data_IF_930765068980
#
_entry.id   IF_930765068980
#
_cell.length_a   1.000
_cell.length_b   1.000
_cell.length_c   1.000
_cell.angle_alpha   90.00
_cell.angle_beta   90.00
_cell.angle_gamma   90.00
#
_symmetry.space_group_name_H-M   'P 1'
#
loop_
_entity.id
_entity.type
_entity.pdbx_description
1 polymer ?
#
# COMPACT_ATOMS: atom_id res chain seq x y z
N UNK A 1 0.48 13.57 -15.77
CA UNK A 1 0.39 12.54 -15.22
C UNK A 1 -0.53 11.56 -14.55
N UNK A 2 -0.69 10.48 -14.48
CA UNK A 2 -2.46 9.74 -14.08
C UNK A 2 -2.35 9.84 -12.89
N UNK A 3 -1.60 10.66 -11.88
CA UNK A 3 -1.77 10.69 -10.25
C UNK A 3 -1.76 9.09 -9.85
N UNK A 4 -0.78 8.03 -10.42
CA UNK A 4 -0.41 6.71 -10.05
C UNK A 4 0.83 6.67 -9.43
N UNK A 5 1.13 5.19 -9.55
CA UNK A 5 2.26 4.70 -8.93
C UNK A 5 3.32 4.76 -10.19
N UNK A 6 2.63 4.51 -11.26
CA UNK A 6 3.61 3.81 -12.67
C UNK A 6 3.88 5.64 -13.51
N UNK A 7 3.53 6.94 -12.68
CA UNK A 7 3.85 7.81 -12.85
C UNK A 7 5.51 8.47 -12.84
N UNK A 8 6.25 7.25 -12.23
CA UNK A 8 7.52 7.11 -12.11
C UNK A 8 7.72 6.12 -13.40
N UNK A 9 9.09 6.67 -14.31
CA UNK A 9 9.14 5.77 -15.45
C UNK A 9 9.98 4.48 -14.83
N UNK A 10 9.34 3.42 -15.35
CA UNK A 10 9.99 1.86 -14.92
C UNK A 10 9.61 1.09 -13.98
N UNK A 11 8.23 1.75 -13.68
CA UNK A 11 7.67 1.04 -12.37
C UNK A 11 6.17 0.50 -13.27
N UNK A 12 5.75 -0.53 -12.91
CA UNK A 12 4.50 -1.36 -13.40
C UNK A 12 3.53 -1.87 -12.35
N UNK A 13 2.45 -1.93 -12.38
CA UNK A 13 1.52 -2.39 -11.23
C UNK A 13 0.56 -3.72 -11.73
N UNK A 14 0.53 -4.37 -11.23
CA UNK A 14 -0.73 -5.50 -11.61
C UNK A 14 -1.38 -5.66 -10.59
N UNK A 15 -2.57 -6.46 -10.86
CA UNK A 15 -3.85 -6.63 -9.96
C UNK A 15 -4.01 -8.42 -10.39
N UNK A 16 -4.44 -9.23 -9.32
CA UNK A 16 -5.02 -10.64 -9.52
C UNK A 16 -5.66 -10.74 -8.19
N UNK A 17 -7.25 -11.56 -8.17
CA UNK A 17 -8.18 -11.43 -7.89
C UNK A 17 -8.96 -12.66 -7.33
N UNK A 18 -9.56 -12.99 -6.57
CA UNK A 18 -10.78 -14.38 -6.27
C UNK A 18 -11.81 -13.55 -5.69
N UNK A 19 -12.53 -13.36 -6.59
CA UNK A 19 -13.98 -12.91 -5.76
C UNK A 19 -14.64 -13.52 -4.74
N UNK A 20 -14.53 -14.65 -5.26
CA UNK A 20 -15.43 -15.85 -3.98
C UNK A 20 -15.06 -16.11 -2.83
N UNK A 21 -13.04 -15.57 -2.40
CA UNK A 21 -12.09 -15.55 -1.58
C UNK A 21 -12.64 -14.18 -0.99
N UNK A 22 -12.95 -13.48 -1.94
CA UNK A 22 -13.01 -11.98 -1.73
C UNK A 22 -11.29 -11.25 -1.29
N UNK A 23 -10.65 -11.54 -1.86
CA UNK A 23 -9.36 -11.55 -1.71
C UNK A 23 -8.20 -11.30 -2.86
N UNK A 24 -7.50 -10.41 -2.65
CA UNK A 24 -6.41 -10.19 -3.73
C UNK A 24 -4.91 -9.68 -3.52
N UNK A 25 -4.62 -9.50 -4.75
CA UNK A 25 -2.60 -9.45 -4.72
C UNK A 25 -2.57 -8.62 -5.38
N UNK A 26 -1.57 -7.22 -5.22
CA UNK A 26 -1.10 -6.82 -6.14
C UNK A 26 0.56 -7.03 -6.27
N UNK A 27 0.81 -6.78 -7.74
CA UNK A 27 2.71 -6.44 -7.85
C UNK A 27 2.93 -5.41 -8.49
N UNK A 28 4.17 -4.71 -8.07
CA UNK A 28 5.10 -4.32 -8.26
C UNK A 28 6.16 -4.21 -8.97
N UNK A 29 5.85 -4.23 -10.07
CA UNK A 29 7.30 -4.68 -11.20
C UNK A 29 8.46 -3.28 -11.28
N UNK A 30 9.21 -3.31 -10.70
CA UNK A 30 10.68 -2.46 -11.65
C UNK A 30 11.05 -3.19 -12.37
N UNK A 31 11.58 -2.08 -14.18
CA UNK A 31 11.89 -2.74 -15.17
C UNK A 31 13.10 -3.12 -15.32
N UNK A 32 13.94 -1.93 -13.99
CA UNK A 32 14.99 -2.66 -13.86
C UNK A 32 15.52 -2.43 -11.90
N UNK A 33 15.71 -3.26 -11.46
CA UNK A 33 16.08 -3.63 -9.93
C UNK A 33 16.28 -1.80 -9.31
N UNK A 34 15.25 -2.22 -8.41
CA UNK A 34 15.16 -0.66 -7.34
C UNK A 34 16.14 -1.00 -6.23
N UNK A 35 16.46 0.39 -6.16
CA UNK A 35 16.93 0.36 -4.38
C UNK A 35 15.68 0.88 -3.61
N UNK A 36 15.61 -0.31 -2.50
CA UNK A 36 14.52 -0.51 -1.47
C UNK A 36 14.76 -0.50 -0.02
N UNK A 37 14.35 -0.41 0.78
CA UNK A 37 14.11 -0.15 2.18
C UNK A 37 12.74 -0.27 2.47
N UNK A 38 12.30 -0.94 3.82
CA UNK A 38 11.31 -0.97 4.47
C UNK A 38 11.11 -0.13 5.65
N UNK A 39 9.96 0.45 6.19
CA UNK A 39 9.93 0.68 7.86
C UNK A 39 8.52 -0.01 8.20
N UNK A 40 8.54 -0.56 9.02
CA UNK A 40 7.60 -1.42 9.72
C UNK A 40 7.03 -0.55 11.13
N UNK A 41 5.86 -0.01 11.07
CA UNK A 41 5.45 0.30 12.40
C UNK A 41 4.21 0.02 13.56
N UNK A 42 3.39 -0.78 12.86
CA UNK A 42 1.91 -1.55 12.78
C UNK A 42 3.10 -2.39 14.42
N UNK A 43 2.44 -2.92 15.18
CA UNK A 43 2.74 -4.21 15.97
C UNK A 43 2.48 -5.28 15.68
N UNK A 44 1.80 -5.94 14.87
CA UNK A 44 1.47 -6.89 14.38
C UNK A 44 1.69 -7.45 12.33
N UNK A 45 3.02 -7.06 12.32
CA UNK A 45 3.15 -6.69 10.62
C UNK A 45 3.06 -8.54 9.91
N UNK A 46 3.10 -8.52 8.83
CA UNK A 46 3.28 -10.14 8.29
C UNK A 46 3.90 -9.41 7.02
N UNK A 47 5.77 -9.81 6.89
CA UNK A 47 6.50 -9.36 6.17
C UNK A 47 6.88 -10.74 5.45
N UNK A 48 7.64 -10.29 4.44
CA UNK A 48 7.99 -11.11 3.39
C UNK A 48 9.34 -10.91 2.94
N UNK A 49 10.98 -11.22 3.06
CA UNK A 49 12.24 -10.74 2.99
C UNK A 49 12.75 -9.68 3.44
N UNK A 50 11.83 -9.08 4.42
CA UNK A 50 12.05 -8.42 5.47
C UNK A 50 13.85 -7.84 5.79
N UNK A 51 14.29 -8.89 6.27
CA UNK A 51 15.92 -9.11 6.54
C UNK A 51 16.59 -8.36 5.35
N UNK A 52 16.32 -8.81 4.06
CA UNK A 52 16.87 -8.50 2.94
C UNK A 52 16.79 -7.37 2.90
N UNK A 53 15.87 -6.18 3.42
CA UNK A 53 15.86 -4.91 3.49
C UNK A 53 16.92 -3.71 4.68
N UNK A 54 17.29 -5.09 5.90
CA UNK A 54 17.97 -4.50 6.69
C UNK A 54 19.63 -3.81 5.83
N UNK A 55 19.66 -2.01 6.64
CA UNK A 55 21.07 -1.65 6.08
C UNK A 55 22.08 -2.35 6.43
N UNK A 56 22.20 -3.27 6.82
CA UNK A 56 23.69 -4.55 7.57
C UNK A 56 23.86 -5.33 5.91
N UNK A 57 22.39 -5.30 4.90
CA UNK A 57 22.06 -6.47 4.38
C UNK A 57 22.87 -6.58 3.32
N UNK A 58 23.57 -6.90 2.44
CA UNK A 58 24.53 -6.53 1.26
C UNK A 58 23.71 -6.26 -0.02
N UNK A 59 22.47 -7.32 -0.01
CA UNK A 59 21.49 -6.65 -1.34
C UNK A 59 21.01 -5.46 -1.25
N UNK A 60 20.70 -4.18 -1.72
CA UNK A 60 20.55 -2.90 -2.12
C UNK A 60 19.06 -3.30 -2.82
N UNK A 61 18.60 -3.43 -4.29
CA UNK A 61 17.96 -3.76 -5.16
C UNK A 61 17.32 -4.77 -5.29
N UNK A 62 15.47 -4.49 -5.47
CA UNK A 62 14.71 -5.99 -5.58
C UNK A 62 14.06 -5.28 -6.78
N UNK A 63 13.89 -6.63 -7.18
CA UNK A 63 12.94 -6.54 -8.61
C UNK A 63 11.59 -6.10 -9.00
N UNK A 64 10.96 -6.58 -7.54
CA UNK A 64 9.01 -6.18 -7.56
C UNK A 64 8.79 -6.14 -5.82
N UNK A 65 7.71 -5.77 -5.44
CA UNK A 65 7.15 -5.50 -4.56
C UNK A 65 5.72 -6.66 -4.49
N UNK A 66 5.88 -7.30 -3.62
CA UNK A 66 4.38 -7.87 -3.39
C UNK A 66 3.59 -7.16 -2.11
N UNK A 67 2.28 -7.03 -2.12
CA UNK A 67 1.41 -6.40 -1.47
C UNK A 67 0.08 -7.97 -1.77
N UNK A 68 -0.52 -8.26 -0.62
CA UNK A 68 -1.64 -8.88 -0.41
C UNK A 68 -2.46 -9.14 0.22
N UNK A 69 -3.78 -9.20 0.28
CA UNK A 69 -4.74 -9.62 1.41
C UNK A 69 -4.20 -11.33 2.04
N UNK A 70 -4.90 -11.80 2.66
CA UNK A 70 -5.11 -13.36 3.32
C UNK A 70 -4.36 -13.73 4.45
N UNK A 71 -3.96 -12.19 5.06
CA UNK A 71 -2.90 -12.61 6.22
C UNK A 71 -1.43 -13.62 5.64
N UNK A 72 -1.38 -13.86 7.22
CA UNK A 72 -0.29 -15.02 6.84
C UNK A 72 -0.06 -15.83 5.76
N UNK A 73 -1.01 -16.24 5.11
CA UNK A 73 -1.26 -17.18 4.00
C UNK A 73 -0.84 -16.08 2.63
N UNK A 74 -0.90 -14.86 2.38
CA UNK A 74 -0.91 -13.84 1.98
C UNK A 74 0.58 -14.17 1.51
N UNK A 75 1.52 -14.25 2.14
CA UNK A 75 3.04 -14.17 2.19
C UNK A 75 3.37 -15.23 1.09
N UNK A 76 2.55 -16.04 -0.19
CA UNK A 76 2.87 -16.96 -0.64
C UNK A 76 2.41 -16.09 -1.70
N UNK A 77 2.24 -14.89 -1.90
CA UNK A 77 1.89 -14.04 -3.27
C UNK A 77 3.26 -13.84 -3.55
N UNK A 78 4.56 -13.17 -3.30
CA UNK A 78 5.28 -13.18 -3.50
C UNK A 78 6.31 -14.38 -4.48
N UNK A 79 6.13 -15.50 -3.66
CA UNK A 79 6.53 -16.77 -4.30
C UNK A 79 6.03 -17.03 -5.93
N UNK A 80 4.74 -16.38 -6.19
CA UNK A 80 4.06 -16.15 -7.68
C UNK A 80 4.85 -15.03 -8.27
N UNK A 81 5.12 -14.23 -7.28
CA UNK A 81 5.53 -12.52 -8.64
C UNK A 81 7.48 -13.34 -8.77
N UNK A 82 7.76 -14.27 -8.02
CA UNK A 82 9.38 -14.59 -8.58
C UNK A 82 9.27 -15.32 -9.32
N UNK A 83 8.12 -16.69 -9.35
CA UNK A 83 8.02 -17.39 -10.58
C UNK A 83 7.76 -16.87 -11.67
N UNK A 84 7.10 -16.19 -11.77
CA UNK A 84 6.40 -15.19 -13.22
C UNK A 84 7.86 -14.17 -13.41
N UNK A 85 8.31 -13.77 -12.69
CA UNK A 85 9.80 -12.76 -12.96
C UNK A 85 11.22 -13.56 -13.40
N UNK A 86 11.52 -14.90 -13.15
CA UNK A 86 12.15 -16.20 -12.97
C UNK A 86 11.82 -16.57 -14.52
N UNK A 87 10.97 -16.68 -14.88
CA UNK A 87 10.02 -16.87 -16.68
C UNK A 87 10.44 -16.01 -17.59
N UNK A 88 10.74 -15.11 -17.28
CA UNK A 88 11.33 -13.46 -17.72
C UNK A 88 12.26 -13.06 -18.00
N UNK A 89 13.48 -14.13 -17.25
CA UNK A 89 14.93 -14.12 -17.01
C UNK A 89 15.34 -13.24 -16.11
N UNK A 90 14.32 -12.68 -14.93
CA UNK A 90 14.62 -11.48 -14.31
C UNK A 90 14.73 -11.96 -12.78
N UNK A 91 15.81 -11.38 -12.22
CA UNK A 91 16.65 -11.83 -10.93
C UNK A 91 18.40 -11.18 -10.77
N UNK A 92 18.47 -11.51 -9.61
CA UNK A 92 20.02 -11.27 -9.24
C UNK A 92 20.74 -12.98 -9.85
N UNK A 93 21.71 -12.93 -10.71
CA UNK A 93 21.99 -14.06 -11.26
C UNK A 93 23.49 -14.29 -10.35
N UNK A 94 23.10 -15.66 -10.45
CA UNK A 94 24.44 -16.31 -9.45
C UNK A 94 24.84 -17.27 -10.34
N UNK A 95 25.90 -17.08 -10.10
CA UNK A 95 26.72 -18.49 -11.56
C UNK A 95 25.38 -19.21 -12.91
N UNK A 96 24.85 -17.95 -13.16
CA UNK A 96 23.87 -18.99 -14.02
C UNK A 96 22.17 -19.18 -13.24
N UNK A 97 22.07 -18.86 -12.20
CA UNK A 97 20.79 -19.07 -11.58
C UNK A 97 20.07 -17.72 -11.10
N UNK A 98 19.28 -17.41 -11.87
CA UNK A 98 18.25 -16.47 -12.19
C UNK A 98 17.30 -16.39 -10.58
N UNK A 99 17.66 -15.55 -9.45
CA UNK A 99 16.95 -15.31 -8.15
C UNK A 99 15.91 -13.71 -8.01
N UNK A 100 14.88 -13.89 -8.21
CA UNK A 100 14.27 -12.72 -8.16
C UNK A 100 14.24 -12.47 -7.04
N UNK A 101 14.14 -11.22 -6.93
CA UNK A 101 14.33 -10.34 -4.86
C UNK A 101 12.60 -9.78 -4.51
N UNK A 102 11.39 -10.56 -4.07
CA UNK A 102 10.38 -9.99 -3.70
C UNK A 102 10.06 -10.00 -2.68
N UNK A 103 10.22 -8.79 -1.99
CA UNK A 103 9.81 -8.56 -0.77
C UNK A 103 8.61 -8.24 -0.67
N UNK A 104 7.72 -8.16 0.39
CA UNK A 104 6.18 -7.85 0.68
C UNK A 104 5.65 -7.76 1.71
N UNK A 105 4.29 -7.72 1.89
CA UNK A 105 3.88 -7.16 3.19
C UNK A 105 2.39 -7.65 2.87
N UNK A 106 1.47 -8.24 3.95
CA UNK A 106 -0.01 -8.47 3.70
C UNK A 106 -0.66 -7.93 5.01
N UNK A 107 -2.05 -7.91 4.33
CA UNK A 107 -3.04 -7.63 5.14
C UNK A 107 -3.97 -8.40 5.75
N UNK A 108 -4.72 -8.22 6.69
CA UNK A 108 -5.38 -9.54 6.95
C UNK A 108 -7.60 -9.11 6.34
N UNK A 109 -7.79 -9.75 5.94
CA UNK A 109 -9.03 -9.94 4.96
C UNK A 109 -9.99 -10.59 5.44
N UNK A 110 -9.38 -11.98 6.47
CA UNK A 110 -10.28 -13.22 6.39
C UNK A 110 -11.53 -12.88 7.21
N UNK A 111 -12.42 -12.01 7.18
CA UNK A 111 -13.63 -11.72 7.99
C UNK A 111 -14.23 -10.92 7.08
N UNK A 112 -14.04 -11.08 5.87
CA UNK A 112 -14.68 -9.51 5.19
C UNK A 112 -15.83 -9.83 4.30
N UNK A 113 -16.70 -11.74 4.83
CA UNK A 113 -17.18 -12.43 3.95
C UNK A 113 -16.49 -13.58 3.06
N UNK A 114 -17.36 -13.95 2.03
CA UNK A 114 -16.36 -14.50 1.22
C UNK A 114 -16.31 -15.93 1.61
N UNK A 115 -15.62 -16.96 1.02
CA UNK A 115 -15.37 -18.33 1.24
C UNK A 115 -14.03 -18.77 1.25
N UNK A 116 -13.71 -18.47 2.38
CA UNK A 116 -12.61 -18.84 2.99
C UNK A 116 -12.14 -20.92 2.89
N UNK A 117 -12.53 -21.63 2.97
CA UNK A 117 -12.85 -22.55 2.67
C UNK A 117 -11.85 -23.43 1.23
N UNK A 118 -11.13 -22.67 0.76
CA UNK A 118 -10.22 -22.73 -0.24
C UNK A 118 -9.20 -24.38 0.09
N UNK A 119 -9.49 -25.45 0.89
CA UNK A 119 -9.12 -26.35 0.77
C UNK A 119 -7.67 -26.87 1.56
N UNK A 120 -6.54 -27.23 0.58
CA UNK A 120 -5.44 -27.44 0.67
C UNK A 120 -4.81 -26.26 0.77
N UNK A 121 -4.21 -25.70 -0.21
CA UNK A 121 -3.45 -24.63 -0.48
C UNK A 121 -4.21 -23.07 -1.17
N UNK A 122 -3.75 -22.32 -0.27
CA UNK A 122 -3.90 -20.53 -0.36
C UNK A 122 -3.96 -20.42 -1.39
N UNK A 123 -4.78 -19.17 -2.16
CA UNK A 123 -4.99 -18.97 -3.93
C UNK A 123 -3.87 -17.97 -4.21
N UNK A 124 -3.20 -17.47 -3.15
CA UNK A 124 -1.93 -16.63 -2.84
C UNK A 124 -0.81 -16.31 -3.67
N UNK A 125 -0.28 -17.48 -3.59
CA UNK A 125 0.75 -18.01 -4.93
C UNK A 125 0.32 -17.73 -5.89
N UNK A 126 -0.94 -18.60 -6.78
CA UNK A 126 -1.00 -17.93 -8.06
C UNK A 126 -1.47 -16.67 -8.50
N UNK A 127 -2.51 -16.15 -7.46
CA UNK A 127 -2.88 -14.54 -7.61
C UNK A 127 -2.04 -13.81 -7.74
N UNK A 128 -0.47 -14.10 -7.19
CA UNK A 128 1.22 -13.45 -6.93
C UNK A 128 1.40 -13.38 -8.58
N UNK A 129 1.11 -14.57 -9.61
CA UNK A 129 1.88 -15.28 -10.37
C UNK A 129 1.12 -14.24 -11.76
N UNK A 130 -0.21 -14.09 -11.48
CA UNK A 130 -1.15 -13.46 -12.01
C UNK A 130 -0.87 -12.13 -12.12
N UNK A 131 -0.96 -11.33 -10.93
CA UNK A 131 -0.86 -10.43 -10.83
C UNK A 131 0.25 -9.61 -11.66
N UNK A 132 1.53 -10.47 -11.45
CA UNK A 132 2.91 -10.28 -11.73
C UNK A 132 2.88 -9.58 -13.36
N UNK A 133 1.83 -11.05 -14.36
CA UNK A 133 1.61 -11.03 -15.01
C UNK A 133 0.72 -10.16 -15.91
N UNK A 134 -0.17 -9.44 -15.11
CA UNK A 134 -0.95 -8.83 -15.43
C UNK A 134 -0.10 -6.95 -15.43
N UNK A 135 1.23 -7.10 -14.86
CA UNK A 135 1.52 -5.56 -14.44
C UNK A 135 1.65 -4.33 -15.72
N UNK A 136 1.27 -3.29 -15.45
CA UNK A 136 1.18 -2.63 -16.98
C UNK A 136 1.09 -0.77 -16.07
N UNK A 137 1.03 0.09 -17.40
CA UNK A 137 1.22 1.41 -16.90
C UNK A 137 -0.07 1.89 -16.38
N UNK A 138 -1.60 1.38 -16.21
CA UNK A 138 -2.41 1.88 -16.01
C UNK A 138 -3.09 0.46 -14.97
N UNK A 139 -3.81 0.88 -13.74
CA UNK A 139 -4.40 0.16 -12.56
C UNK A 139 -5.84 0.89 -11.73
N UNK A 140 -6.36 -0.31 -11.86
CA UNK A 140 -7.46 0.36 -11.14
C UNK A 140 -7.18 0.85 -9.18
N UNK A 141 -7.97 1.17 -9.13
CA UNK A 141 -7.97 1.96 -7.34
C UNK A 141 -9.46 1.30 -7.01
N UNK A 142 -9.75 1.72 -5.69
CA UNK A 142 -10.44 1.28 -4.78
C UNK A 142 -10.23 -0.19 -4.72
N UNK A 143 -11.68 -1.12 -4.67
CA UNK A 143 -11.86 -2.31 -4.10
C UNK A 143 -10.93 -3.63 -5.45
N UNK A 144 -9.98 -3.32 -5.42
CA UNK A 144 -8.93 -4.05 -6.58
C UNK A 144 -7.77 -4.18 -6.55
N UNK A 145 -7.00 -5.61 -6.83
CA UNK A 145 -5.58 -6.17 -5.99
C UNK A 145 -6.10 -6.46 -4.60
N UNK A 146 -4.84 -6.46 -3.89
CA UNK A 146 -4.61 -6.16 -2.58
C UNK A 146 -5.67 -5.31 -1.60
N UNK A 147 -6.56 -4.31 -3.00
CA UNK A 147 -7.60 -4.02 -1.85
C UNK A 147 -8.90 -4.66 -1.98
N UNK A 148 -9.16 -5.34 -2.45
CA UNK A 148 -10.31 -5.83 -2.95
C UNK A 148 -11.13 -6.16 -1.54
N UNK A 149 -10.33 -7.25 -1.10
CA UNK A 149 -10.70 -7.66 0.56
C UNK A 149 -10.56 -6.59 1.95
N UNK A 150 -9.85 -5.50 1.36
CA UNK A 150 -9.59 -4.52 2.63
C UNK A 150 -11.17 -3.38 3.04
N UNK A 151 -10.74 -3.35 4.52
CA UNK A 151 -11.95 -2.54 5.16
C UNK A 151 -11.15 -1.75 6.45
N UNK A 152 -11.59 -0.50 7.21
CA UNK A 152 -11.42 0.32 7.64
C UNK A 152 -12.19 0.52 9.03
N UNK A 153 -12.14 1.15 10.14
CA UNK A 153 -13.01 1.50 11.50
C UNK A 153 -14.49 1.99 10.63
N UNK A 154 -14.80 2.42 9.63
CA UNK A 154 -15.86 3.12 9.56
C UNK A 154 -16.50 2.42 8.17
N UNK A 155 -15.78 2.85 7.22
CA UNK A 155 -16.22 2.58 5.67
C UNK A 155 -15.00 0.81 5.00
N UNK A 156 -15.42 0.88 3.76
CA UNK A 156 -14.84 -0.30 2.63
C UNK A 156 -13.46 0.00 2.85
N UNK A 157 -12.65 0.20 2.50
CA UNK A 157 -11.47 -0.01 2.69
C UNK A 157 -10.90 0.12 1.41
N UNK A 158 -9.49 0.04 0.49
CA UNK A 158 -9.34 -0.42 -0.66
C UNK A 158 -7.71 -0.26 -1.17
N UNK A 159 -7.85 0.17 -1.96
CA UNK A 159 -5.93 0.48 -3.00
C UNK A 159 -6.42 1.65 -3.49
N UNK A 160 -5.63 2.58 -2.97
CA UNK A 160 -5.12 4.20 -3.68
C UNK A 160 -3.85 4.50 -4.05
N UNK A 161 -3.88 5.00 -4.75
CA UNK A 161 -2.19 5.87 -5.38
C UNK A 161 -2.27 6.97 -5.55
N UNK A 162 -1.08 7.88 -5.98
CA UNK A 162 -1.32 9.29 -6.06
C UNK A 162 0.07 9.45 -6.64
N UNK A 163 0.47 10.90 -6.65
CA UNK A 163 1.60 11.17 -7.60
C UNK A 163 1.95 12.68 -7.23
N UNK A 164 3.32 13.20 -7.35
CA UNK A 164 3.48 14.78 -7.13
C UNK A 164 4.80 14.54 -7.66
N UNK A 165 4.95 16.01 -8.61
CA UNK A 165 6.53 16.39 -8.85
C UNK A 165 7.24 17.19 -8.31
N UNK A 166 8.44 17.08 -7.43
CA UNK A 166 8.79 18.91 -6.73
C UNK A 166 9.37 19.62 -7.63
N UNK A 167 9.69 20.83 -7.31
CA UNK A 167 10.29 21.95 -7.73
C UNK A 167 11.46 21.67 -8.85
N UNK A 168 12.01 20.92 -8.23
CA UNK A 168 13.33 20.27 -9.23
C UNK A 168 13.20 19.22 -10.08
N UNK A 169 11.75 18.94 -10.13
CA UNK A 169 11.55 18.20 -11.19
C UNK A 169 11.21 16.47 -10.93
N UNK A 170 11.96 16.07 -9.44
CA UNK A 170 11.63 14.75 -9.33
C UNK A 170 10.60 14.61 -8.99
N UNK A 171 10.44 12.94 -9.07
CA UNK A 171 8.92 12.65 -8.79
C UNK A 171 8.90 11.82 -7.86
N UNK A 172 7.32 11.70 -7.41
CA UNK A 172 7.28 10.61 -6.19
C UNK A 172 6.23 10.09 -6.20
N UNK A 173 5.71 8.83 -6.40
CA UNK A 173 4.41 8.57 -6.53
C UNK A 173 4.05 7.49 -4.95
N UNK A 174 3.18 7.03 -4.60
CA UNK A 174 2.81 5.83 -3.44
C UNK A 174 1.29 5.24 -4.15
N UNK A 175 1.23 3.76 -3.65
CA UNK A 175 0.71 3.22 -3.45
C UNK A 175 0.25 2.53 -2.15
N UNK A 176 -0.92 2.30 -1.52
CA UNK A 176 -1.62 2.10 -0.46
C UNK A 176 -2.85 0.96 -0.54
N UNK A 177 -2.82 -0.31 0.50
CA UNK A 177 -3.58 -0.96 0.77
C UNK A 177 -4.27 -0.46 2.14
N UNK A 178 -5.21 -0.27 1.90
CA UNK A 178 -6.11 0.45 3.42
C UNK A 178 -6.91 -0.51 3.90
N UNK A 179 -6.52 -1.13 5.09
CA UNK A 179 -7.11 -2.32 5.96
C UNK A 179 -6.92 -1.53 7.13
N UNK A 180 -6.99 -0.65 7.45
CA UNK A 180 -6.70 -0.09 8.77
C UNK A 180 -7.49 0.10 9.83
N UNK A 181 -6.93 -0.19 11.22
CA UNK A 181 -7.61 -0.32 12.47
C UNK A 181 -8.30 0.96 12.65
N UNK A 182 -7.70 2.03 12.23
CA UNK A 182 -8.19 3.42 12.37
C UNK A 182 -9.39 3.69 11.45
N UNK A 183 -9.90 5.02 11.60
CA UNK A 183 -11.02 5.63 10.26
C UNK A 183 -10.13 6.69 9.24
N UNK A 184 -10.32 6.49 8.07
CA UNK A 184 -9.89 7.46 7.34
C UNK A 184 -10.68 8.87 7.23
N UNK A 185 -12.05 8.62 7.85
CA UNK A 185 -12.85 9.75 8.01
C UNK A 185 -12.85 10.23 9.15
N UNK A 186 -13.42 11.60 9.16
CA UNK A 186 -13.46 12.55 10.07
C UNK A 186 -14.81 12.22 11.12
N UNK A 187 -15.07 11.42 12.39
CA UNK A 187 -15.98 10.98 12.88
C UNK A 187 -17.16 10.11 11.75
N UNK A 188 -18.04 10.23 12.16
CA UNK A 188 -19.19 9.78 10.90
C UNK A 188 -19.50 10.15 9.65
N UNK A 189 -19.13 11.95 9.73
CA UNK A 189 -18.70 12.76 8.59
C UNK A 189 -18.02 11.90 7.28
N UNK A 190 -18.37 12.84 6.24
CA UNK A 190 -17.77 12.61 4.72
C UNK A 190 -16.47 13.20 3.99
N UNK A 191 -15.71 14.10 5.67
CA UNK A 191 -14.43 14.36 5.52
C UNK A 191 -13.57 13.64 5.83
N UNK A 192 -12.24 13.14 4.81
CA UNK A 192 -11.27 12.57 4.93
C UNK A 192 -10.53 13.44 6.10
N UNK A 193 -9.58 12.45 6.68
CA UNK A 193 -8.28 13.55 7.53
C UNK A 193 -6.94 13.90 6.10
N UNK A 194 -7.23 12.99 5.50
CA UNK A 194 -6.37 13.75 4.30
C UNK A 194 -6.75 15.23 3.59
N UNK A 195 -8.08 15.49 3.61
CA UNK A 195 -8.43 16.88 3.09
C UNK A 195 -6.99 18.10 2.83
N UNK A 196 -6.74 18.36 3.99
CA UNK A 196 -5.64 19.55 3.58
C UNK A 196 -4.65 19.09 2.22
N UNK A 197 -4.25 18.01 1.60
CA UNK A 197 -3.67 17.46 0.70
C UNK A 197 -4.06 17.04 -0.25
N UNK A 198 -5.43 17.55 -0.62
CA UNK A 198 -5.95 17.09 -1.53
C UNK A 198 -5.64 17.89 -2.44
N UNK A 199 -5.69 17.59 -4.18
CA UNK A 199 -6.17 17.78 -5.34
C UNK A 199 -6.95 17.81 -6.25
N UNK A 200 -7.22 18.87 -7.05
CA UNK A 200 -8.33 18.58 -7.93
C UNK A 200 -9.46 17.95 -7.67
N UNK A 201 -10.37 17.69 -6.18
CA UNK A 201 -11.32 17.14 -5.86
C UNK A 201 -10.98 15.55 -6.18
N UNK A 202 -9.80 15.28 -6.10
CA UNK A 202 -9.75 14.07 -6.03
C UNK A 202 -10.01 12.63 -5.76
N UNK A 203 -10.71 13.20 -4.38
CA UNK A 203 -11.45 12.19 -3.63
C UNK A 203 -12.54 12.75 -2.70
N UNK A 204 -13.13 13.89 -3.84
CA UNK A 204 -14.47 14.87 -3.44
C UNK A 204 -14.69 16.21 -3.34
N UNK A 205 -13.47 16.81 -2.45
CA UNK A 205 -13.51 17.94 -2.85
C UNK A 205 -14.10 18.77 -1.59
N UNK A 206 -14.49 18.29 -0.07
CA UNK A 206 -14.84 18.05 0.58
C UNK A 206 -14.58 18.93 1.92
N UNK A 207 -13.03 18.88 1.58
CA UNK A 207 -12.36 19.91 2.56
C UNK A 207 -12.61 19.29 4.40
N UNK A 208 -12.23 20.08 5.06
CA UNK A 208 -12.32 19.50 6.71
C UNK A 208 -14.05 20.01 7.47
N UNK A 209 -14.32 19.43 8.37
CA UNK A 209 -15.35 19.71 8.96
C UNK A 209 -15.48 21.69 9.40
N UNK A 210 -16.15 21.52 9.60
CA UNK A 210 -16.49 23.35 9.49
C UNK A 210 -16.38 23.98 11.21
N UNK A 211 -16.36 22.59 12.32
CA UNK A 211 -15.61 22.59 13.63
C UNK A 211 -15.45 21.20 13.74
N UNK A 212 -14.35 20.96 15.00
CA UNK A 212 -13.95 19.45 15.56
C UNK A 212 -14.80 19.64 16.78
N UNK A 213 -15.92 18.35 16.60
CA UNK A 213 -16.37 18.00 17.85
C UNK A 213 -15.16 17.33 18.81
N UNK A 214 -15.57 17.17 20.24
CA UNK A 214 -14.91 15.59 21.07
C UNK A 214 -15.40 14.28 20.54
N UNK A 215 -16.37 14.43 20.28
CA UNK A 215 -17.24 12.83 19.01
C UNK A 215 -16.28 12.79 18.05
N UNK A 216 -16.12 13.71 17.08
CA UNK A 216 -15.34 13.18 15.75
C UNK A 216 -13.68 12.96 16.02
N UNK A 217 -13.54 13.52 17.24
CA UNK A 217 -11.85 13.12 17.51
C UNK A 217 -11.96 11.88 18.34
N UNK A 218 -13.23 11.39 19.07
CA UNK A 218 -13.54 9.67 19.59
C UNK A 218 -12.35 8.97 18.98
N UNK A 219 -11.90 7.91 19.59
CA UNK A 219 -10.62 6.74 19.19
C UNK A 219 -12.52 5.52 18.43
N UNK A 220 -12.01 5.45 16.86
CA UNK A 220 -12.97 4.37 16.40
C UNK A 220 -11.65 3.29 16.12
N UNK A 221 -11.87 2.17 16.77
CA UNK A 221 -11.12 1.13 16.05
C UNK A 221 -11.81 -0.31 15.28
N UNK A 222 -11.80 -0.62 14.21
CA UNK A 222 -12.10 -1.71 13.70
C UNK A 222 -12.57 -3.10 14.84
N UNK A 223 -13.34 -3.38 14.48
CA UNK A 223 -13.81 -4.37 15.86
C UNK A 223 -13.89 -4.00 17.29
N UNK A 224 -13.63 -2.92 17.70
CA UNK A 224 -13.92 -2.28 18.54
C UNK A 224 -13.42 -3.29 20.24
N UNK A 225 -14.26 -4.02 21.54
CA UNK A 225 -13.55 -4.25 22.13
C UNK A 225 -13.38 -5.49 21.63
N UNK A 226 -13.64 -6.05 20.58
CA UNK A 226 -13.14 -7.82 20.42
C UNK A 226 -12.55 -7.38 19.47
N UNK A 227 -11.61 -6.38 18.85
CA UNK A 227 -10.77 -6.60 17.78
C UNK A 227 -8.94 -7.29 18.48
N UNK A 228 -9.10 -8.82 17.74
CA UNK A 228 -7.52 -8.77 18.05
C UNK A 228 -6.21 -8.74 17.32
N UNK A 229 -5.29 -8.98 17.90
CA UNK A 229 -4.35 -8.84 17.48
C UNK A 229 -3.93 -9.28 16.09
N UNK A 230 -3.12 -8.53 14.84
CA UNK A 230 -3.41 -8.91 13.44
C UNK A 230 -4.48 -8.98 12.49
N UNK A 231 -5.61 -8.23 13.30
CA UNK A 231 -7.01 -7.68 12.11
C UNK A 231 -6.94 -7.24 11.20
N UNK A 232 -5.68 -5.78 11.54
CA UNK A 232 -5.64 -4.65 10.81
C UNK A 232 -4.49 -4.11 10.18
N UNK A 233 -3.90 -3.76 9.39
CA UNK A 233 -3.46 -3.38 8.58
C UNK A 233 -2.84 -2.05 7.16
N UNK A 234 -2.44 -0.96 7.26
CA UNK A 234 -1.71 -0.50 6.06
C UNK A 234 -0.74 -0.82 5.43
N UNK A 235 -0.70 -1.36 4.56
CA UNK A 235 0.29 -1.20 3.63
C UNK A 235 0.96 -1.08 2.50
N UNK A 236 1.56 -0.64 1.85
CA UNK A 236 2.16 -0.08 0.49
C UNK A 236 3.53 0.45 0.23
N UNK A 237 3.33 1.04 -0.81
CA UNK A 237 5.37 1.54 -1.41
C UNK A 237 4.89 2.91 -1.90
N UNK A 238 6.45 3.46 -1.27
CA UNK A 238 6.54 5.01 -1.89
C UNK A 238 8.05 4.64 -3.23
N UNK A 239 7.47 5.44 -4.64
CA UNK A 239 8.75 4.79 -5.40
C UNK A 239 8.53 6.43 -6.14
N UNK A 240 10.06 6.78 -5.77
CA UNK A 240 10.70 7.77 -6.77
C UNK A 240 11.64 7.86 -7.57
N UNK A 241 11.83 8.77 -8.63
CA UNK A 241 12.90 8.62 -9.50
C UNK A 241 14.19 9.16 -9.03
N UNK A 242 13.97 10.15 -7.87
CA UNK A 242 15.32 10.16 -7.17
C UNK A 242 16.50 9.23 -6.83
N UNK A 243 17.70 9.50 -6.78
CA UNK A 243 18.65 8.19 -6.66
C UNK A 243 19.27 8.38 -5.11
N UNK A 244 18.58 7.35 -4.17
CA UNK A 244 18.94 7.07 -3.12
C UNK A 244 20.10 5.72 -2.70
N UNK A 245 20.44 6.12 -1.71
CA UNK A 245 21.20 4.85 -0.80
C UNK A 245 20.29 4.37 -0.18
N UNK A 246 19.96 2.85 -0.22
CA UNK A 246 19.50 1.80 1.18
C UNK A 246 19.23 3.22 2.41
N UNK A 247 20.26 3.10 2.68
CA UNK A 247 19.94 4.43 3.99
C UNK A 247 18.87 5.80 3.79
N UNK A 248 18.99 6.22 2.92
CA UNK A 248 18.27 7.46 2.43
C UNK A 248 17.09 6.48 2.07
N UNK A 249 16.78 5.78 1.27
CA UNK A 249 15.64 5.45 0.73
C UNK A 249 14.46 5.00 2.49
N UNK A 250 15.40 4.46 3.42
CA UNK A 250 14.91 3.91 4.60
C UNK A 250 14.23 5.23 5.19
N UNK A 251 15.05 6.10 5.38
CA UNK A 251 14.70 7.46 5.79
C UNK A 251 13.34 8.28 5.22
N UNK A 252 12.99 7.83 3.55
CA UNK A 252 12.23 8.10 3.09
C UNK A 252 10.81 7.43 3.53
N UNK A 253 10.88 6.03 4.09
CA UNK A 253 10.07 5.33 4.20
C UNK A 253 9.32 5.70 5.52
N UNK A 254 10.41 5.87 6.54
CA UNK A 254 10.09 6.31 7.93
C UNK A 254 9.59 8.17 7.73
N UNK A 255 9.87 8.82 6.99
CA UNK A 255 8.90 10.20 6.70
C UNK A 255 7.65 9.91 6.09
N UNK A 256 7.40 8.89 5.03
CA UNK A 256 6.19 9.13 4.57
C UNK A 256 5.19 8.31 5.44
N UNK A 257 5.59 7.40 6.44
CA UNK A 257 4.69 7.43 7.80
C UNK A 257 3.51 7.87 8.29
N UNK A 258 4.98 9.45 8.23
CA UNK A 258 3.85 10.58 8.31
C UNK A 258 2.02 11.31 8.02
N UNK A 259 2.56 10.51 6.32
CA UNK A 259 1.51 10.28 5.12
C UNK A 259 0.24 9.71 6.16
N UNK A 260 0.44 8.72 6.76
CA UNK A 260 -0.33 7.78 7.06
C UNK A 260 -1.32 8.21 8.73
N UNK A 261 -0.48 8.81 9.23
CA UNK A 261 -0.64 9.96 10.51
C UNK A 261 -1.82 10.52 10.37
N UNK A 262 -1.30 11.10 8.64
CA UNK A 262 -2.17 12.63 8.58
C UNK A 262 -3.48 11.82 7.92
N UNK A 263 -3.72 10.76 7.56
CA UNK A 263 -5.11 10.08 7.12
C UNK A 263 -5.97 8.77 7.58
N UNK A 264 -5.30 8.79 8.72
CA UNK A 264 -5.99 7.39 9.36
C UNK A 264 -5.88 8.15 10.95
N UNK A 265 -6.51 7.65 11.41
CA UNK A 265 -6.91 8.04 13.15
C UNK A 265 -7.65 6.61 14.05
N UNK A 266 -7.10 6.07 15.31
CA UNK A 266 -5.68 6.28 15.25
C UNK A 266 -4.70 5.05 14.17
N UNK A 267 -3.36 5.46 13.84
CA UNK A 267 -2.67 4.20 13.10
C UNK A 267 -1.69 4.22 13.87
N UNK A 268 -0.43 3.03 13.28
CA UNK A 268 0.57 2.13 14.23
C UNK A 268 -0.22 1.51 15.46
N UNK A 269 -1.25 1.06 15.69
CA UNK A 269 -2.04 0.58 17.15
C UNK A 269 -1.08 -0.56 17.34
N UNK A 270 -1.10 -1.49 17.70
CA UNK A 270 -0.32 -2.62 18.86
C UNK A 270 -0.79 -4.03 17.66
N UNK A 271 -2.15 -3.54 17.29
CA UNK A 271 -2.84 -4.95 16.58
C UNK A 271 -3.18 -4.14 14.88
N UNK A 272 -2.31 -3.29 14.45
CA UNK A 272 -1.83 -3.15 13.26
C UNK A 272 -0.84 -3.66 12.97
N UNK A 273 -0.67 -3.93 11.42
CA UNK A 273 0.55 -4.13 10.88
C UNK A 273 0.93 -3.39 9.75
N UNK A 274 0.78 -2.08 9.79
CA UNK A 274 1.25 -0.84 9.44
C UNK A 274 2.86 -1.37 9.13
N UNK A 275 2.94 -1.55 7.15
CA UNK A 275 4.20 -1.69 6.79
C UNK A 275 4.46 -0.64 5.47
N UNK A 276 5.54 0.14 5.59
CA UNK A 276 5.83 1.25 4.21
C UNK A 276 7.01 0.69 3.30
N UNK A 277 6.91 0.55 2.13
CA UNK A 277 8.40 0.11 1.63
C UNK A 277 8.74 1.69 0.86
N UNK A 278 9.89 2.11 0.71
CA UNK A 278 10.61 2.53 -0.01
C UNK A 278 11.50 2.60 -1.07
N UNK A 279 10.94 2.81 -2.65
CA UNK A 279 11.98 2.70 -3.55
C UNK A 279 12.60 3.37 -4.40
N UNK A 280 13.74 3.77 -5.41
CA UNK A 280 14.14 4.41 -5.67
C UNK A 280 14.94 4.11 -7.05
N UNK A 281 14.33 4.08 -8.53
CA UNK A 281 14.37 3.83 -9.65
C UNK A 281 16.05 4.63 -10.06
N UNK A 282 15.90 5.91 -9.95
CA UNK A 282 17.87 6.21 -9.61
C UNK A 282 17.91 7.24 -10.80
N UNK A 283 16.77 8.08 -11.07
CA UNK A 283 17.36 8.82 -12.34
C UNK A 283 18.16 10.77 -12.25
N UNK A 284 17.51 10.79 -11.08
CA UNK A 284 17.44 11.98 -10.58
C UNK A 284 18.52 12.66 -9.13
N UNK A 285 19.39 13.05 -9.28
CA UNK A 285 20.00 13.04 -8.29
C UNK A 285 19.37 14.30 -7.30
N UNK A 286 19.92 13.87 -5.64
CA UNK A 286 19.18 14.80 -4.80
C UNK A 286 20.19 15.27 -3.65
N UNK A 287 19.63 15.94 -3.38
CA UNK A 287 20.67 16.98 -1.87
C UNK A 287 20.21 15.59 -0.63
N UNK A 288 20.85 15.47 -0.37
CA UNK A 288 20.96 14.32 0.99
C UNK A 288 20.44 14.63 2.09
N UNK A 289 20.27 15.98 2.80
CA UNK A 289 19.66 16.30 3.94
C UNK A 289 18.33 17.47 3.37
N UNK A 290 18.38 18.54 2.72
CA UNK A 290 17.11 19.58 2.77
C UNK A 290 16.21 19.11 1.42
N UNK A 291 16.82 18.08 0.26
CA UNK A 291 16.23 17.53 -0.40
C UNK A 291 15.68 16.29 -0.26
N UNK A 292 16.07 15.58 0.29
CA UNK A 292 15.67 14.14 0.80
C UNK A 292 14.24 14.62 2.09
N UNK A 293 14.69 15.53 2.63
CA UNK A 293 13.16 16.17 3.53
C UNK A 293 12.53 16.84 2.82
N UNK A 294 12.71 17.59 1.86
CA UNK A 294 11.38 18.34 0.67
C UNK A 294 10.78 16.21 0.33
N UNK A 295 11.77 15.52 -0.62
CA UNK A 295 10.77 14.70 -1.16
C UNK A 295 9.96 13.54 0.25
N UNK A 296 10.93 13.57 1.07
CA UNK A 296 10.21 12.84 2.54
C UNK A 296 8.23 13.87 2.09
N UNK A 297 8.54 15.37 2.65
CA UNK A 297 7.61 16.05 2.89
C UNK A 297 6.49 15.55 2.15
N UNK A 298 6.68 16.08 0.88
CA UNK A 298 5.43 15.45 -0.56
C UNK A 298 5.37 14.40 -0.76
N UNK A 299 6.01 12.85 -0.07
CA UNK A 299 6.05 11.60 -0.16
C UNK A 299 4.75 11.52 0.64
N UNK A 300 4.95 11.93 2.14
CA UNK A 300 4.11 11.94 3.00
C UNK A 300 2.69 12.04 2.72
N UNK A 301 2.73 13.39 1.94
CA UNK A 301 1.28 14.16 1.24
C UNK A 301 0.70 13.22 0.50
N UNK A 302 1.41 12.08 -0.57
CA UNK A 302 1.28 11.51 -1.41
C UNK A 302 0.38 10.17 -0.74
N UNK A 303 1.58 9.70 0.20
CA UNK A 303 0.66 9.01 1.02
C UNK A 303 -0.85 8.90 1.72
N UNK A 304 -0.96 10.21 2.29
CA UNK A 304 -2.35 10.52 2.66
C UNK A 304 -3.21 10.57 1.32
N UNK A 305 -2.89 11.32 0.35
CA UNK A 305 -3.45 11.40 -0.55
C UNK A 305 -3.97 9.88 -1.22
N UNK A 306 -2.91 8.68 -1.32
CA UNK A 306 -3.37 7.39 -1.49
C UNK A 306 -4.10 7.18 -0.68
N UNK A 307 -4.29 6.82 0.19
CA UNK A 307 -4.66 6.60 1.05
C UNK A 307 -6.44 7.09 1.48
N UNK A 308 -6.73 7.97 1.35
CA UNK A 308 -8.02 9.00 1.07
C UNK A 308 -8.61 8.22 -0.01
N UNK A 309 -7.98 8.15 -1.65
CA UNK A 309 -8.59 7.97 -3.02
C UNK A 309 -8.61 6.45 -2.90
N UNK A 310 -7.85 5.87 -1.86
CA UNK A 310 -8.11 4.02 -1.87
C UNK A 310 -9.79 3.87 -1.27
N UNK A 311 -9.98 4.84 0.08
CA UNK A 311 -11.37 4.47 0.76
C UNK A 311 -12.56 5.27 -0.33
N UNK A 312 -12.30 6.06 -1.12
CA UNK A 312 -13.16 7.07 -1.62
C UNK A 312 -13.59 6.12 -3.22
N UNK A 313 -12.57 5.89 -3.94
CA UNK A 313 -12.70 4.85 -4.84
C UNK A 313 -13.13 3.23 -4.62
N UNK A 314 -13.06 2.46 -3.05
CA UNK A 314 -14.02 1.57 -3.42
C UNK A 314 -15.19 1.27 -3.13
N UNK A 315 -15.54 0.12 -3.51
CA UNK A 315 -17.18 -0.18 -3.47
C UNK A 315 -17.42 -1.55 -2.63
N UNK A 316 -18.67 -1.44 -2.04
CA UNK A 316 -19.34 -2.42 -1.43
C UNK A 316 -18.75 -3.99 -1.83
N UNK A 317 -18.13 -5.08 -1.28
CA UNK A 317 -18.20 -5.96 -1.38
C UNK A 317 -19.90 -7.17 -2.20
N UNK A 318 -20.19 -7.98 -2.71
CA UNK A 318 -21.27 -8.45 -3.22
C UNK A 318 -21.71 -9.33 -2.50
N UNK A 319 -21.62 -9.02 -1.29
CA UNK A 319 -22.34 -9.81 0.50
C UNK A 319 -23.28 -9.27 0.84
N UNK A 320 -24.01 -10.39 1.49
CA UNK A 320 -25.01 -9.67 2.92
C UNK A 320 -23.43 -9.06 4.06
N UNK A 321 -24.21 -7.91 4.45
CA UNK A 321 -23.29 -7.18 5.63
C UNK A 321 -21.90 -7.44 5.48
N UNK A 322 -21.45 -7.34 4.29
CA UNK A 322 -20.49 -6.36 3.26
C UNK A 322 -20.04 -4.82 4.37
N UNK A 323 -19.30 -3.98 4.63
CA UNK A 323 -18.81 -2.57 4.89
C UNK A 323 -19.19 -1.89 3.75
N UNK A 324 -20.10 -1.29 4.25
CA UNK A 324 -20.49 -0.32 2.97
C UNK A 324 -19.59 0.87 2.43
N UNK A 325 -19.09 1.25 1.19
CA UNK A 325 -18.38 2.27 0.86
C UNK A 325 -18.69 3.56 1.08
N UNK A 326 -18.11 4.03 1.62
CA UNK A 326 -18.36 5.80 1.59
C UNK A 326 -19.12 6.52 0.83
N UNK A 327 -19.16 5.96 -0.57
CA UNK A 327 -19.48 6.62 -1.53
C UNK A 327 -21.32 5.94 -1.37
N UNK A 328 -21.40 4.89 -0.88
CA UNK A 328 -23.27 4.63 -0.23
C UNK A 328 -23.57 5.51 0.92
N UNK A 329 -23.04 6.26 1.21
CA UNK A 329 -23.39 7.01 2.46
C UNK A 329 -23.29 8.14 1.77
N UNK A 330 -22.22 8.92 1.28
CA UNK A 330 -22.10 10.13 0.42
C UNK A 330 -21.52 10.43 -0.77
N UNK A 331 -22.11 9.72 -1.80
CA UNK A 331 -21.25 9.62 -3.30
C UNK A 331 -22.32 10.23 -4.02
#
# INVERSE_FOLDING_TARGET
MKNLLTDIAGVRVGHAEDPKVASGTTAIIFDQPAVAAIDVRGGAPGTREDALLDLASTQERVDAIALSGGSAFGIEAGGGVQAWLAEQGRGLNVRGAVIPLVPGAIMFDLLNGGNKSWGRFAPYRDLGYAAAAAAGDDFALGSAGAGLGATTATFKGGLGSASAVLANGIKVAAIMVVNAVGSTTVGEGPWFWAAPFEENGEFGGRGLPPKFTPDMLAMRIKGGPAASARENTTIGAVVTDATLTKAQAKRLAMIAHTGMARAIYPVHAPTDGDVLFAAATGEKPIEPLVGLTELGTVAANVVARAIARGVYNATALPFTGAQAAWKDSFG
#
